data_IF_837968510087
#
_entry.id   IF_837968510087
#
_cell.length_a   1.000
_cell.length_b   1.000
_cell.length_c   1.000
_cell.angle_alpha   90.00
_cell.angle_beta   90.00
_cell.angle_gamma   90.00
#
_symmetry.space_group_name_H-M   'P 1'
#
loop_
_entity.id
_entity.type
_entity.pdbx_description
1 polymer ?
#
# COMPACT_ATOMS: atom_id res chain seq x y z
N UNK A 1 0.79 -21.53 16.47
CA UNK A 1 -0.10 -21.42 15.87
C UNK A 1 0.11 -21.00 14.43
N UNK A 2 0.40 -21.87 12.97
CA UNK A 2 0.99 -21.28 12.17
C UNK A 2 1.04 -22.46 11.29
N UNK A 3 -0.32 -23.23 11.29
CA UNK A 3 -0.42 -24.48 10.61
C UNK A 3 -2.03 -24.51 10.18
N UNK A 4 -2.77 -23.05 9.80
CA UNK A 4 -3.67 -23.09 8.39
C UNK A 4 -2.86 -21.73 7.31
N UNK A 5 -2.19 -23.28 6.96
CA UNK A 5 -1.53 -23.13 5.59
C UNK A 5 -2.59 -22.50 4.44
N UNK A 6 -2.33 -21.45 3.79
CA UNK A 6 -3.21 -21.16 2.26
C UNK A 6 -3.79 -22.47 2.01
N UNK A 7 -4.90 -22.74 2.19
CA UNK A 7 -6.01 -23.42 1.51
C UNK A 7 -6.07 -22.36 0.54
N UNK A 8 -5.37 -23.20 -0.72
CA UNK A 8 -5.23 -22.08 -2.35
C UNK A 8 -6.93 -22.94 -2.38
N UNK A 9 -7.72 -21.37 -2.38
CA UNK A 9 -9.36 -21.81 -2.77
C UNK A 9 -9.76 -22.12 -3.60
N UNK A 10 -9.76 -23.14 -4.07
CA UNK A 10 -9.58 -23.95 -5.58
C UNK A 10 -11.56 -23.67 -6.16
N UNK A 11 -11.85 -22.83 -6.51
CA UNK A 11 -13.35 -22.60 -6.91
C UNK A 11 -13.65 -24.25 -7.52
N UNK A 12 -14.91 -24.54 -6.68
CA UNK A 12 -15.35 -26.27 -7.17
C UNK A 12 -16.34 -25.60 -8.90
N UNK A 13 -16.43 -24.48 -9.51
CA UNK A 13 -16.96 -24.20 -10.57
C UNK A 13 -16.70 -23.19 -11.52
N UNK A 14 -16.61 -23.38 -12.69
CA UNK A 14 -16.12 -21.98 -13.76
C UNK A 14 -16.70 -20.70 -13.47
N UNK A 15 -17.97 -20.60 -13.06
CA UNK A 15 -18.63 -19.57 -13.21
C UNK A 15 -18.32 -18.58 -11.13
N UNK A 16 -17.76 -19.91 -10.41
CA UNK A 16 -17.48 -19.16 -8.89
C UNK A 16 -16.23 -18.47 -8.99
N UNK A 17 -15.08 -19.50 -10.00
CA UNK A 17 -13.72 -18.55 -10.40
C UNK A 17 -13.67 -17.37 -11.18
N UNK A 18 -15.24 -17.18 -12.22
CA UNK A 18 -15.14 -15.85 -12.85
C UNK A 18 -16.16 -14.82 -12.16
N UNK A 19 -16.74 -15.17 -11.14
CA UNK A 19 -16.99 -14.08 -10.07
C UNK A 19 -15.96 -13.89 -9.20
N UNK A 20 -15.09 -14.79 -8.40
CA UNK A 20 -13.78 -14.16 -7.63
C UNK A 20 -13.04 -13.34 -8.87
N UNK A 21 -13.11 -13.63 -9.95
CA UNK A 21 -11.79 -12.77 -10.41
C UNK A 21 -12.26 -11.67 -11.03
N UNK A 22 -13.73 -10.76 -11.07
CA UNK A 22 -14.20 -9.90 -11.34
C UNK A 22 -14.56 -8.97 -10.28
N UNK A 23 -14.58 -10.29 -8.68
CA UNK A 23 -14.89 -9.38 -7.73
C UNK A 23 -13.27 -8.88 -7.29
N UNK A 24 -12.37 -9.70 -7.57
CA UNK A 24 -10.81 -9.76 -7.41
C UNK A 24 -10.30 -8.33 -7.68
N UNK A 25 -10.99 -7.80 -9.15
CA UNK A 25 -10.58 -6.78 -10.51
C UNK A 25 -10.93 -5.66 -9.70
N UNK A 26 -12.40 -5.70 -9.42
CA UNK A 26 -13.34 -4.77 -8.88
C UNK A 26 -12.43 -3.99 -7.40
N UNK A 27 -12.65 -4.43 -6.82
CA UNK A 27 -11.34 -4.40 -5.70
C UNK A 27 -10.25 -4.04 -5.86
N UNK A 28 -9.39 -4.66 -6.55
CA UNK A 28 -8.10 -3.98 -6.89
C UNK A 28 -7.84 -2.21 -7.71
N UNK A 29 -8.99 -2.08 -8.66
CA UNK A 29 -9.69 -1.08 -9.36
C UNK A 29 -10.24 0.14 -8.20
N UNK A 30 -10.81 0.02 -7.25
CA UNK A 30 -11.25 0.78 -6.30
C UNK A 30 -10.35 0.85 -5.34
N UNK A 31 -9.19 -0.23 -4.95
CA UNK A 31 -8.15 0.34 -4.28
C UNK A 31 -7.08 1.30 -4.77
N UNK A 32 -6.54 1.15 -5.60
CA UNK A 32 -5.38 1.63 -7.07
C UNK A 32 -6.17 3.23 -7.03
N UNK A 33 -7.45 3.11 -7.16
CA UNK A 33 -8.36 4.34 -8.23
C UNK A 33 -8.04 5.57 -6.70
N UNK A 34 -8.81 5.05 -5.46
CA UNK A 34 -8.30 5.91 -4.19
C UNK A 34 -6.95 6.34 -4.03
N UNK A 35 -6.28 5.32 -3.97
CA UNK A 35 -4.72 5.61 -4.01
C UNK A 35 -3.86 6.70 -4.61
N UNK A 36 -4.65 6.48 -6.36
CA UNK A 36 -4.20 7.84 -7.01
C UNK A 36 -4.94 9.13 -7.01
N UNK A 37 -6.30 9.04 -6.61
CA UNK A 37 -6.82 10.23 -5.56
C UNK A 37 -6.25 10.49 -4.53
N UNK A 38 -5.62 9.83 -3.64
CA UNK A 38 -4.69 10.52 -2.56
C UNK A 38 -3.49 11.27 -3.00
N UNK A 39 -2.61 10.29 -3.67
CA UNK A 39 -1.80 10.97 -4.76
C UNK A 39 -1.92 12.51 -5.69
N UNK A 40 -3.25 12.57 -6.04
CA UNK A 40 -3.26 13.94 -7.47
C UNK A 40 -3.23 15.02 -6.21
N UNK A 41 -3.66 14.94 -4.85
CA UNK A 41 -4.40 15.91 -4.32
C UNK A 41 -2.69 16.13 -3.40
N UNK A 42 -1.90 15.46 -3.49
CA UNK A 42 -0.57 15.99 -2.72
C UNK A 42 -0.16 17.30 -3.55
N UNK A 43 0.52 17.92 -2.51
CA UNK A 43 1.50 19.46 -2.73
C UNK A 43 2.49 19.12 -3.83
N UNK A 44 2.08 20.23 -4.84
CA UNK A 44 3.35 20.03 -6.07
C UNK A 44 4.68 20.72 -5.46
N UNK A 45 5.30 20.12 -5.29
CA UNK A 45 6.96 20.27 -4.83
C UNK A 45 7.10 19.74 -3.79
N UNK A 46 6.73 18.28 -3.70
CA UNK A 46 7.14 17.21 -2.47
C UNK A 46 8.74 17.02 -2.88
N UNK A 47 9.66 16.50 -1.67
CA UNK A 47 10.60 15.63 -2.25
C UNK A 47 10.49 14.34 -2.75
N UNK A 48 9.72 13.92 -3.14
CA UNK A 48 9.51 12.79 -3.85
C UNK A 48 10.17 12.71 -5.77
N UNK A 49 10.52 11.34 -5.85
CA UNK A 49 10.51 11.13 -7.08
C UNK A 49 9.25 10.09 -7.40
N UNK A 50 9.22 9.97 -8.63
CA UNK A 50 8.29 8.87 -9.50
C UNK A 50 8.03 7.75 -9.12
N UNK A 51 9.53 6.97 -8.86
CA UNK A 51 9.62 5.69 -7.68
C UNK A 51 8.64 5.44 -6.59
N UNK A 52 9.37 6.91 -6.06
CA UNK A 52 8.72 6.52 -4.55
C UNK A 52 6.66 7.01 -4.48
N UNK A 53 6.88 7.66 -5.57
CA UNK A 53 5.34 7.84 -5.32
C UNK A 53 4.65 6.66 -6.04
N UNK A 54 5.42 6.53 -6.90
CA UNK A 54 4.65 5.14 -7.37
C UNK A 54 4.66 3.85 -6.03
N UNK A 55 5.20 3.87 -5.32
CA UNK A 55 5.94 2.74 -4.22
C UNK A 55 4.65 3.22 -3.15
N UNK A 56 4.53 4.61 -3.04
CA UNK A 56 3.39 4.59 -2.05
C UNK A 56 1.94 4.75 -2.52
N UNK A 57 1.91 4.78 -3.96
CA UNK A 57 0.44 4.47 -4.41
C UNK A 57 0.26 3.07 -3.96
N UNK A 58 1.11 2.07 -3.89
CA UNK A 58 1.31 1.01 -3.69
C UNK A 58 0.85 0.59 -2.02
N UNK A 59 1.64 1.15 -1.23
CA UNK A 59 1.21 0.89 0.15
C UNK A 59 0.07 2.13 0.14
N UNK A 60 -0.40 2.87 0.00
CA UNK A 60 -2.19 3.71 0.20
C UNK A 60 -2.95 2.81 -0.37
N UNK A 61 -3.00 1.78 -1.27
CA UNK A 61 -4.22 0.92 -2.51
C UNK A 61 -4.00 -0.21 -0.71
N UNK A 62 -2.80 -0.92 -0.54
CA UNK A 62 -2.85 -1.80 0.34
C UNK A 62 -3.75 -1.51 1.60
N UNK A 63 -3.48 -0.10 2.33
CA UNK A 63 -4.61 0.33 3.79
C UNK A 63 -5.73 0.85 3.29
N UNK A 64 -6.02 1.07 2.19
CA UNK A 64 -7.33 1.11 1.46
C UNK A 64 -8.43 -0.05 1.72
N UNK A 65 -7.22 -0.93 0.94
CA UNK A 65 -7.93 -2.44 0.52
C UNK A 65 -8.16 -3.27 1.91
N UNK A 66 -7.47 -2.94 3.10
CA UNK A 66 -7.77 -3.62 4.77
C UNK A 66 -8.87 -2.95 5.25
N UNK A 67 -8.64 -1.53 5.31
CA UNK A 67 -10.47 -0.94 5.62
C UNK A 67 -11.60 -2.03 4.44
N UNK A 68 -11.50 -1.61 3.31
CA UNK A 68 -12.88 -2.10 2.71
C UNK A 68 -13.14 -4.16 3.51
N UNK A 69 -12.05 -3.89 3.82
CA UNK A 69 -11.85 -5.68 4.20
C UNK A 69 -12.90 -5.38 5.72
N UNK A 70 -11.88 -4.94 6.62
CA UNK A 70 -13.09 -4.45 7.92
C UNK A 70 -14.01 -4.02 7.70
N UNK A 71 -14.66 -2.75 7.33
CA UNK A 71 -15.96 -2.59 6.84
C UNK A 71 -17.03 -3.84 6.68
N UNK A 72 -16.31 -4.83 5.71
CA UNK A 72 -17.08 -5.26 5.00
C UNK A 72 -17.38 -7.00 6.01
N UNK A 73 -16.52 -7.31 7.29
CA UNK A 73 -17.10 -8.24 7.95
C UNK A 73 -17.52 -8.01 9.11
N UNK A 74 -17.95 -5.74 9.39
CA UNK A 74 -19.21 -5.50 9.73
C UNK A 74 -20.31 -5.73 10.12
N UNK A 75 -20.93 -6.88 11.02
CA UNK A 75 -22.55 -6.81 10.74
C UNK A 75 -23.32 -5.57 10.34
N UNK A 76 -24.17 -5.73 9.72
CA UNK A 76 -25.25 -4.34 9.49
C UNK A 76 -25.89 -4.64 10.81
N UNK A 77 -25.93 -3.22 11.41
CA UNK A 77 -26.40 -2.98 12.46
C UNK A 77 -27.89 -2.74 13.22
N UNK A 78 -28.61 -3.58 12.00
CA UNK A 78 -30.00 -4.05 12.23
C UNK A 78 -30.61 -5.25 12.75
N UNK A 79 -30.69 -5.20 14.14
CA UNK A 79 -31.31 -6.51 15.10
C UNK A 79 -31.93 -7.72 14.29
N UNK A 80 -32.83 -6.68 13.62
CA UNK A 80 -33.43 -7.49 12.66
C UNK A 80 -32.98 -8.70 11.23
N UNK A 81 -31.85 -7.80 10.53
CA UNK A 81 -31.31 -8.99 10.04
C UNK A 81 -30.44 -10.29 10.45
N UNK A 82 -30.08 -10.11 11.88
CA UNK A 82 -29.30 -11.31 12.56
C UNK A 82 -30.43 -12.53 12.42
N UNK A 83 -31.34 -12.19 12.51
CA UNK A 83 -32.86 -13.39 12.80
C UNK A 83 -32.47 -13.87 11.12
N UNK A 84 -32.63 -12.95 9.93
CA UNK A 84 -32.69 -13.50 8.33
C UNK A 84 -31.26 -13.86 8.14
N UNK A 85 -30.32 -13.43 8.75
CA UNK A 85 -29.14 -14.01 7.99
C UNK A 85 -28.33 -15.46 8.48
N UNK A 86 -28.95 -16.13 9.99
CA UNK A 86 -28.46 -17.32 9.94
C UNK A 86 -29.40 -18.38 9.68
N UNK A 87 -30.09 -18.43 8.67
CA UNK A 87 -30.76 -19.70 8.35
C UNK A 87 -31.27 -19.45 7.24
N UNK A 88 -31.44 -20.45 5.60
CA UNK A 88 -32.25 -20.75 4.46
C UNK A 88 -31.30 -20.24 3.30
N UNK A 89 -30.19 -19.50 3.40
CA UNK A 89 -29.43 -19.28 2.07
C UNK A 89 -28.09 -20.00 1.73
N UNK A 90 -27.96 -21.58 0.80
CA UNK A 90 -26.88 -21.99 0.93
C UNK A 90 -25.93 -20.95 -0.36
N UNK A 91 -26.66 -20.14 -1.05
CA UNK A 91 -26.03 -19.09 -1.55
C UNK A 91 -25.00 -17.81 -0.95
N UNK A 92 -25.67 -17.55 0.85
CA UNK A 92 -24.91 -16.62 1.40
C UNK A 92 -22.77 -17.20 1.78
N UNK A 93 -23.00 -18.30 1.92
CA UNK A 93 -21.45 -18.76 2.83
C UNK A 93 -20.74 -18.42 1.25
N UNK A 94 -21.00 -18.70 -0.20
CA UNK A 94 -20.24 -18.66 -0.98
C UNK A 94 -20.02 -17.10 -1.32
N UNK A 95 -20.29 -16.20 -1.48
CA UNK A 95 -20.56 -14.57 -1.26
C UNK A 95 -19.40 -14.54 -0.20
N UNK A 96 -19.43 -14.52 0.91
CA UNK A 96 -18.64 -14.25 2.13
C UNK A 96 -17.33 -14.58 1.37
N UNK A 97 -17.45 -16.12 0.96
CA UNK A 97 -15.48 -16.85 0.93
C UNK A 97 -15.21 -16.53 -0.88
N UNK A 98 -16.38 -16.17 -1.82
CA UNK A 98 -16.04 -15.37 -2.92
C UNK A 98 -14.97 -13.98 -2.47
N UNK A 99 -15.80 -12.72 -1.59
CA UNK A 99 -14.93 -11.74 -0.92
C UNK A 99 -13.63 -11.71 -0.11
N UNK A 100 -14.14 -12.79 1.07
CA UNK A 100 -12.43 -13.34 1.31
C UNK A 100 -11.45 -13.71 0.47
N UNK A 101 -11.41 -14.50 -0.70
CA UNK A 101 -10.62 -14.88 -1.58
C UNK A 101 -10.22 -13.54 -2.19
N UNK A 102 -10.93 -12.33 -3.17
CA UNK A 102 -10.68 -11.83 -3.75
C UNK A 102 -10.01 -10.45 -2.55
N UNK A 103 -10.12 -10.53 -1.41
CA UNK A 103 -9.40 -9.68 -0.50
C UNK A 103 -7.85 -10.54 -0.15
N UNK A 104 -7.63 -11.32 0.02
CA UNK A 104 -6.70 -12.34 -0.35
C UNK A 104 -5.89 -12.34 -1.10
N UNK A 105 -6.23 -12.45 -2.44
CA UNK A 105 -5.55 -12.16 -4.12
C UNK A 105 -5.07 -10.61 -4.08
N UNK A 106 -6.12 -9.49 -3.69
CA UNK A 106 -5.50 -8.54 -3.83
C UNK A 106 -4.30 -8.10 -3.07
N UNK A 107 -4.01 -8.46 -1.70
CA UNK A 107 -3.54 -8.12 -1.09
C UNK A 107 -1.67 -8.94 -1.14
N UNK A 108 -2.18 -10.27 -1.94
CA UNK A 108 -0.79 -10.96 -2.42
C UNK A 108 -0.26 -10.08 -3.54
N UNK A 109 -1.03 -9.63 -4.32
CA UNK A 109 -0.89 -8.90 -6.01
C UNK A 109 -0.39 -7.70 -5.31
N UNK A 110 -0.36 -6.79 -4.30
CA UNK A 110 0.23 -6.04 -3.92
C UNK A 110 1.31 -6.07 -2.92
N UNK A 111 1.43 -6.75 -2.51
CA UNK A 111 2.72 -7.40 -1.48
C UNK A 111 3.83 -7.71 -2.93
N UNK A 112 3.70 -8.65 -3.76
CA UNK A 112 4.62 -8.37 -4.83
C UNK A 112 4.67 -7.29 -5.30
N UNK A 113 3.92 -6.42 -5.77
CA UNK A 113 3.99 -5.23 -7.10
C UNK A 113 4.72 -4.17 -5.83
N UNK A 114 4.65 -4.17 -4.64
CA UNK A 114 5.66 -3.63 -3.34
C UNK A 114 6.92 -4.10 -3.57
N UNK A 115 7.17 -5.49 -3.24
CA UNK A 115 8.30 -5.56 -3.56
C UNK A 115 9.68 -5.58 -5.13
N UNK A 116 8.55 -6.11 -5.65
CA UNK A 116 9.15 -6.01 -7.35
C UNK A 116 9.09 -4.38 -7.07
N UNK A 117 8.04 -3.32 -6.91
CA UNK A 117 9.29 -1.85 -7.44
C UNK A 117 10.13 -1.65 -6.54
N UNK A 118 10.45 -1.41 -5.23
CA UNK A 118 11.44 -1.86 -4.01
C UNK A 118 12.43 -2.20 -5.19
N UNK A 119 12.37 -3.53 -5.25
CA UNK A 119 13.96 -4.23 -6.17
C UNK A 119 14.18 -3.58 -7.34
N UNK A 120 12.95 -3.26 -8.03
CA UNK A 120 13.90 -2.28 -9.66
C UNK A 120 14.57 -0.77 -8.87
N UNK A 121 14.22 -0.43 -7.78
CA UNK A 121 14.30 0.97 -7.68
C UNK A 121 15.90 0.59 -7.09
N UNK A 122 16.17 0.21 -6.43
CA UNK A 122 17.34 -0.71 -5.65
C UNK A 122 18.30 -0.92 -6.72
N UNK A 123 17.84 -2.14 -7.38
CA UNK A 123 19.17 -2.66 -8.74
C UNK A 123 19.51 -1.81 -9.59
N UNK A 124 18.50 -0.55 -9.74
CA UNK A 124 18.81 0.85 -11.00
C UNK A 124 19.80 1.52 -10.59
N UNK A 125 20.33 1.35 -8.91
CA UNK A 125 21.21 1.90 -8.45
C UNK A 125 22.28 1.55 -7.99
N UNK A 126 22.50 -0.10 -7.88
CA UNK A 126 23.35 -0.62 -7.57
C UNK A 126 23.15 -1.19 -5.75
N UNK A 127 22.04 -1.06 -5.42
CA UNK A 127 21.48 -1.01 -3.77
C UNK A 127 21.16 -2.75 -3.93
N UNK A 128 21.72 -3.14 -2.50
CA UNK A 128 21.59 -4.68 -2.12
C UNK A 128 19.68 -4.19 -1.21
N UNK A 129 19.04 -4.93 -2.06
CA UNK A 129 17.41 -4.67 -1.49
C UNK A 129 17.26 -5.19 -0.23
N UNK A 130 17.81 -6.01 0.65
CA UNK A 130 17.62 -5.97 1.92
C UNK A 130 18.93 -5.97 2.91
N UNK A 131 19.32 -4.79 2.29
CA UNK A 131 20.30 -3.58 2.98
C UNK A 131 19.22 -2.85 4.23
N UNK A 132 19.89 -2.32 5.21
CA UNK A 132 19.88 -1.89 6.57
C UNK A 132 19.06 -0.17 5.76
N UNK A 133 20.22 0.41 4.87
CA UNK A 133 19.74 1.77 4.16
C UNK A 133 18.00 1.47 2.93
N UNK A 134 18.19 0.54 2.51
CA UNK A 134 17.22 0.00 1.82
C UNK A 134 15.76 0.10 2.46
N UNK A 135 16.26 -0.93 3.67
CA UNK A 135 14.83 -1.15 4.59
C UNK A 135 14.53 -0.14 5.19
N UNK A 136 14.96 0.55 5.96
CA UNK A 136 14.95 2.25 6.44
C UNK A 136 13.92 3.10 5.20
N UNK A 137 14.37 2.99 3.86
CA UNK A 137 13.94 3.74 3.00
C UNK A 137 12.47 3.31 2.79
N UNK A 138 12.43 2.02 2.77
CA UNK A 138 10.84 1.37 2.43
C UNK A 138 9.92 1.89 3.76
N UNK A 139 10.37 1.77 4.96
CA UNK A 139 10.04 1.80 5.84
C UNK A 139 9.30 3.53 6.02
N UNK A 140 9.95 4.35 5.84
CA UNK A 140 9.61 5.82 5.44
C UNK A 140 8.89 5.46 4.89
N UNK A 141 8.37 5.10 3.52
CA UNK A 141 7.74 5.17 2.39
C UNK A 141 6.32 4.60 2.73
N UNK A 142 6.35 3.67 3.68
CA UNK A 142 5.08 2.82 4.31
C UNK A 142 4.83 4.03 4.97
N UNK A 143 5.25 4.23 5.97
CA UNK A 143 4.92 5.22 7.05
C UNK A 143 4.01 6.88 6.63
N UNK A 144 4.81 7.31 6.02
CA UNK A 144 3.82 8.11 5.00
C UNK A 144 2.60 7.58 4.78
N UNK A 145 2.74 6.43 3.88
CA UNK A 145 1.07 5.87 3.36
C UNK A 145 0.10 5.85 4.60
N UNK A 146 0.48 5.27 5.80
CA UNK A 146 -0.14 5.05 7.18
C UNK A 146 -0.81 6.54 7.55
N UNK A 147 -0.15 7.51 7.71
CA UNK A 147 -0.34 9.43 7.89
C UNK A 147 -0.66 9.37 7.18
N UNK A 148 -1.19 9.30 5.77
CA UNK A 148 -1.98 9.77 4.90
C UNK A 148 -2.74 9.39 4.58
N UNK A 149 -3.33 7.87 4.98
CA UNK A 149 -4.44 7.32 4.38
C UNK A 149 -5.44 7.77 6.13
N UNK A 150 -4.38 7.95 6.90
CA UNK A 150 -5.34 8.19 8.38
C UNK A 150 -6.15 9.79 8.36
N UNK A 151 -5.87 10.65 7.31
CA UNK A 151 -5.82 11.91 7.18
C UNK A 151 -7.08 11.62 6.27
N UNK A 152 -6.54 11.32 4.89
CA UNK A 152 -7.57 10.78 3.86
C UNK A 152 -8.90 10.06 3.80
N UNK A 153 -8.65 8.82 5.19
CA UNK A 153 -9.73 8.47 4.75
C UNK A 153 -11.27 9.06 5.28
N UNK A 154 -10.99 9.84 6.23
CA UNK A 154 -12.14 10.94 6.81
C UNK A 154 -12.47 11.89 5.86
N UNK A 155 -12.28 12.41 4.71
CA UNK A 155 -12.43 13.31 3.99
C UNK A 155 -12.62 12.53 2.57
N UNK A 156 -13.69 13.10 1.34
CA UNK A 156 -14.49 12.79 0.38
C UNK A 156 -13.74 13.43 -0.66
N UNK A 157 -11.90 13.00 -1.07
CA UNK A 157 -11.36 13.46 -1.97
C UNK A 157 -11.78 14.37 -2.89
N UNK A 158 -12.77 13.27 -3.46
CA UNK A 158 -13.21 14.31 -5.12
C UNK A 158 -14.41 15.57 -5.27
N UNK A 159 -14.99 15.80 -3.43
CA UNK A 159 -15.64 16.11 -3.31
C UNK A 159 -15.75 17.68 -2.38
N UNK A 160 -15.12 17.56 -1.21
CA UNK A 160 -14.57 18.48 -0.32
C UNK A 160 -13.37 18.37 -0.03
N UNK A 161 -11.93 17.73 -0.87
CA UNK A 161 -11.02 18.21 -0.41
C UNK A 161 -10.44 19.77 -0.36
N UNK A 162 -10.95 20.62 -1.66
CA UNK A 162 -10.65 22.00 -1.24
C UNK A 162 -11.17 22.46 -0.71
N UNK A 163 -12.23 22.33 0.11
CA UNK A 163 -13.56 23.04 1.20
C UNK A 163 -13.00 22.38 2.80
N UNK A 164 -12.36 21.02 2.55
CA UNK A 164 -12.04 20.41 4.03
C UNK A 164 -10.76 21.34 4.56
N UNK A 165 -10.68 21.66 5.68
CA UNK A 165 -9.20 22.09 6.63
C UNK A 165 -8.05 21.20 6.39
N UNK A 166 -8.62 19.59 6.63
CA UNK A 166 -7.73 18.42 6.57
C UNK A 166 -6.89 18.66 4.91
N UNK A 167 -6.90 19.70 4.31
CA UNK A 167 -6.02 19.88 3.33
C UNK A 167 -4.84 20.19 3.37
N UNK A 168 -4.63 21.08 5.17
CA UNK A 168 -3.05 21.51 5.22
C UNK A 168 -2.65 20.44 5.74
N UNK A 169 -3.26 20.00 6.69
CA UNK A 169 -3.12 18.94 7.65
C UNK A 169 -2.29 17.82 6.27
N UNK A 170 -2.73 17.15 5.30
CA UNK A 170 -2.56 16.27 4.01
C UNK A 170 -1.34 17.10 3.53
N UNK A 171 -0.83 18.37 3.23
CA UNK A 171 -0.02 19.19 2.79
C UNK A 171 1.13 18.92 3.77
N UNK A 172 0.95 19.28 4.81
CA UNK A 172 2.16 19.24 5.93
C UNK A 172 2.87 17.82 6.57
N UNK A 173 1.78 17.12 6.26
CA UNK A 173 1.98 15.55 6.99
C UNK A 173 2.98 15.09 5.62
N UNK A 174 2.52 15.14 4.49
CA UNK A 174 3.43 14.66 3.11
C UNK A 174 5.04 15.41 3.14
N UNK A 175 4.88 16.59 3.18
CA UNK A 175 6.03 17.31 3.35
C UNK A 175 6.91 16.98 4.43
N UNK A 176 6.49 17.16 5.68
CA UNK A 176 7.68 16.62 6.44
C UNK A 176 7.78 15.51 6.38
N UNK A 177 6.93 14.24 6.06
CA UNK A 177 7.49 12.79 5.62
C UNK A 177 8.31 12.83 4.34
N UNK A 178 8.29 13.82 3.48
CA UNK A 178 8.90 13.28 2.08
C UNK A 178 10.06 13.67 2.59
N UNK A 179 10.72 14.80 2.99
CA UNK A 179 11.75 15.41 3.47
C UNK A 179 12.89 14.12 4.20
N UNK A 180 12.27 13.90 4.84
CA UNK A 180 12.29 12.13 5.92
C UNK A 180 13.08 11.33 4.38
N UNK A 181 11.85 10.62 3.74
CA UNK A 181 11.79 9.84 2.72
C UNK A 181 13.70 10.42 1.75
N UNK A 182 13.26 11.48 1.57
CA UNK A 182 14.64 12.46 0.51
C UNK A 182 15.81 11.86 1.52
N UNK A 183 15.93 12.35 2.80
CA UNK A 183 17.13 12.19 3.80
C UNK A 183 17.36 10.36 3.41
N UNK A 184 16.73 9.60 3.86
CA UNK A 184 16.73 8.21 3.50
C UNK A 184 17.66 8.17 2.64
N UNK A 185 16.85 7.95 1.29
CA UNK A 185 17.57 7.96 -0.22
C UNK A 185 18.95 8.51 -0.44
N UNK A 186 18.84 9.51 0.11
CA UNK A 186 20.40 10.49 0.27
C UNK A 186 20.96 9.53 0.92
N UNK A 187 20.98 8.94 2.21
CA UNK A 187 21.80 8.15 2.97
C UNK A 187 22.19 6.89 2.18
N UNK A 188 21.45 5.93 2.01
CA UNK A 188 20.90 4.94 1.19
C UNK A 188 22.27 5.26 -0.58
N UNK A 189 22.19 6.16 -1.12
CA UNK A 189 22.80 6.60 -2.26
C UNK A 189 23.96 7.00 -1.91
N UNK A 190 24.14 7.61 -0.40
CA UNK A 190 26.16 8.04 -0.30
C UNK A 190 26.20 7.22 0.64
N UNK A 191 26.40 5.89 0.86
CA UNK A 191 27.05 4.81 1.05
C UNK A 191 27.58 4.27 -0.24
N UNK A 192 27.05 4.51 -1.47
CA UNK A 192 27.81 3.75 -2.42
C UNK A 192 28.72 4.88 -3.16
N UNK A 193 29.61 6.20 -2.44
CA UNK A 193 30.80 6.43 -3.27
C UNK A 193 32.14 5.77 -2.27
N UNK A 194 32.78 4.91 -3.46
CA UNK A 194 33.85 4.46 -2.51
C UNK A 194 34.89 5.22 -1.70
N UNK A 195 34.80 4.74 -0.89
CA UNK A 195 35.89 5.36 0.49
C UNK A 195 37.26 5.49 -0.54
N UNK A 196 37.42 5.82 -1.95
CA UNK A 196 38.60 5.71 -2.98
C UNK A 196 39.15 7.31 -2.57
N UNK A 197 39.99 8.07 -1.39
CA UNK A 197 40.72 8.92 -1.68
C UNK A 197 41.42 9.27 -0.04
N UNK A 198 42.03 8.06 0.76
CA UNK A 198 42.44 8.32 1.82
C UNK A 198 43.54 7.39 2.06
N UNK A 199 44.56 6.89 0.70
CA UNK A 199 45.56 6.30 1.05
C UNK A 199 47.16 6.60 0.04
N UNK A 200 47.15 7.84 -0.85
CA UNK A 200 48.12 7.96 -1.59
C UNK A 200 48.93 9.99 -1.14
N UNK A 201 49.17 9.89 -0.13
CA UNK A 201 50.02 11.20 0.04
C UNK A 201 51.44 10.72 1.28
N UNK A 202 51.91 9.80 1.27
CA UNK A 202 53.48 9.98 1.56
C UNK A 202 54.44 10.52 1.25
N UNK A 203 54.93 11.60 1.15
CA UNK A 203 56.30 11.83 0.70
C UNK A 203 57.20 10.85 1.00
N UNK A 204 58.04 11.07 -0.29
CA UNK A 204 59.32 10.31 0.19
C UNK A 204 60.33 10.70 1.42
N UNK A 205 60.81 10.07 1.66
CA UNK A 205 62.32 10.44 2.83
C UNK A 205 63.37 9.45 2.04
#
# INVERSE_FOLDING_TARGET
MLKELDQIYVPPDEQTLRRVQRKTEDIDRIVRRWAQDVIDVLPKGLCLIEDELYVLGLFLAQQRRLNIELDSQKPPVSLRGKLYQASFFPGAIDRAEILRVAHRTVASRLESDIDRACQFFCSDRDIEHNSEPAIDWRVAIRYLAQQLHHIASQIDLKREYYTSPQRFEVALRARDLAANIAEKRNAMLGNLTPVEEAEFSRPPA
#
